data_IF_613834629745
#
_entry.id   IF_613834629745
#
_cell.length_a   1.000
_cell.length_b   1.000
_cell.length_c   1.000
_cell.angle_alpha   90.00
_cell.angle_beta   90.00
_cell.angle_gamma   90.00
#
_symmetry.space_group_name_H-M   'P 1'
#
loop_
_entity.id
_entity.type
_entity.pdbx_description
1 polymer ?
#
# COMPACT_ATOMS: atom_id res chain seq x y z
N UNK A 1 -8.74 11.65 21.06
CA UNK A 1 -7.29 10.86 20.44
C UNK A 1 -6.86 9.77 21.90
N UNK A 2 -7.36 8.41 21.55
CA UNK A 2 -7.23 7.49 22.45
C UNK A 2 -5.81 7.24 22.26
N UNK A 3 -4.94 7.34 23.34
CA UNK A 3 -3.80 6.36 23.45
C UNK A 3 -4.02 5.23 24.35
N UNK A 4 -4.22 4.07 23.43
CA UNK A 4 -4.58 2.70 23.73
C UNK A 4 -2.46 1.98 24.14
N UNK A 5 -2.45 1.23 25.04
CA UNK A 5 -0.86 -0.05 24.40
C UNK A 5 -1.44 -0.95 23.86
N UNK A 6 -0.35 -1.08 23.12
CA UNK A 6 -0.66 -2.04 21.79
C UNK A 6 0.19 -3.50 22.78
N UNK A 7 -0.33 -4.41 22.81
CA UNK A 7 0.19 -6.11 23.39
C UNK A 7 0.94 -6.29 22.14
N UNK A 8 2.48 -6.34 22.11
CA UNK A 8 3.22 -6.81 20.66
C UNK A 8 3.39 -8.84 21.82
N UNK A 9 3.65 -9.43 20.26
CA UNK A 9 3.98 -10.47 20.11
C UNK A 9 4.67 -11.25 19.58
N UNK A 10 5.96 -11.16 19.78
CA UNK A 10 7.05 -11.88 18.57
C UNK A 10 6.77 -12.97 17.91
N UNK A 11 7.20 -12.73 16.92
CA UNK A 11 8.07 -14.35 16.06
C UNK A 11 9.51 -14.28 15.56
N UNK A 12 9.80 -15.87 15.46
CA UNK A 12 11.96 -15.25 14.93
C UNK A 12 11.73 -15.38 13.31
N UNK A 13 12.98 -14.92 12.83
CA UNK A 13 13.35 -15.28 11.43
C UNK A 13 15.15 -14.71 11.47
N UNK A 14 15.84 -14.56 10.37
CA UNK A 14 17.18 -14.18 10.58
C UNK A 14 17.49 -12.78 10.51
N UNK A 15 18.56 -11.86 11.20
CA UNK A 15 19.05 -10.21 11.42
C UNK A 15 19.46 -10.67 10.32
N UNK A 16 19.90 -9.29 9.42
CA UNK A 16 20.28 -8.36 8.25
C UNK A 16 20.96 -7.24 8.66
N UNK A 17 22.23 -6.89 7.66
CA UNK A 17 23.02 -6.07 8.12
C UNK A 17 22.57 -4.48 7.74
N UNK A 18 22.31 -3.76 8.26
CA UNK A 18 22.17 -2.15 8.18
C UNK A 18 23.31 -1.32 7.40
N UNK A 19 23.11 -0.94 6.57
CA UNK A 19 23.62 -0.58 5.42
C UNK A 19 23.66 1.27 5.64
N UNK A 20 24.22 1.56 5.64
CA UNK A 20 24.70 3.53 5.25
C UNK A 20 23.96 3.62 4.05
N UNK A 21 22.52 4.22 3.85
CA UNK A 21 21.76 4.79 2.73
C UNK A 21 22.36 6.05 2.87
N UNK A 22 22.91 6.48 2.46
CA UNK A 22 23.32 7.90 2.13
C UNK A 22 23.06 9.16 0.83
N UNK A 23 23.38 7.74 -0.28
CA UNK A 23 22.88 8.49 -1.79
C UNK A 23 22.54 7.31 -2.33
N UNK A 24 21.62 8.40 -3.78
CA UNK A 24 20.84 7.50 -4.54
C UNK A 24 21.66 6.70 -5.30
N UNK A 25 22.59 6.80 -5.53
CA UNK A 25 23.86 5.96 -6.20
C UNK A 25 24.57 4.76 -6.07
N UNK A 26 24.15 4.72 -3.89
CA UNK A 26 24.31 3.91 -3.19
C UNK A 26 23.23 3.08 -3.88
N UNK A 27 21.90 2.72 -3.39
CA UNK A 27 20.44 2.47 -3.82
C UNK A 27 20.48 2.04 -5.36
N UNK A 28 20.92 2.63 -6.30
CA UNK A 28 21.10 2.31 -7.23
C UNK A 28 21.71 0.89 -7.64
N UNK A 29 23.41 1.21 -7.65
CA UNK A 29 24.21 0.10 -7.18
C UNK A 29 23.78 -0.95 -6.63
N UNK A 30 23.01 -1.02 -5.28
CA UNK A 30 22.22 -2.37 -4.60
C UNK A 30 21.26 -2.98 -5.06
N UNK A 31 20.68 -1.79 -5.77
CA UNK A 31 18.75 -2.49 -6.34
C UNK A 31 19.54 -3.85 -7.67
N UNK A 32 21.34 -3.50 -8.15
CA UNK A 32 21.33 -4.34 -9.14
C UNK A 32 22.09 -5.49 -8.36
N UNK A 33 22.60 -5.25 -7.04
CA UNK A 33 22.85 -6.56 -6.56
C UNK A 33 22.80 -7.91 -6.06
N UNK A 34 23.32 -9.04 -6.50
CA UNK A 34 22.56 -9.93 -5.60
C UNK A 34 22.13 -10.41 -4.39
N UNK A 35 22.86 -9.67 -3.70
CA UNK A 35 22.82 -9.56 -1.95
C UNK A 35 21.56 -8.99 -1.43
N UNK A 36 20.61 -7.89 -2.60
CA UNK A 36 19.48 -7.24 -2.43
C UNK A 36 18.64 -8.20 -3.19
N UNK A 37 18.46 -9.86 -3.59
CA UNK A 37 17.51 -10.39 -3.80
C UNK A 37 16.77 -11.13 -2.72
N UNK A 38 17.49 -11.09 -1.40
CA UNK A 38 16.86 -11.46 -0.31
C UNK A 38 15.28 -11.09 0.25
N UNK A 39 14.12 -11.46 -1.37
CA UNK A 39 12.88 -11.11 -0.75
C UNK A 39 12.85 -12.50 0.39
N UNK A 40 12.85 -11.99 1.29
CA UNK A 40 11.99 -12.39 2.33
C UNK A 40 10.38 -12.97 2.39
N UNK A 41 10.04 -14.36 2.42
CA UNK A 41 8.89 -14.80 2.03
C UNK A 41 8.38 -14.93 3.53
N UNK A 42 7.37 -14.64 4.08
CA UNK A 42 6.89 -15.29 5.63
C UNK A 42 5.80 -15.37 5.22
N UNK A 43 5.19 -16.67 5.99
CA UNK A 43 4.26 -17.24 6.32
C UNK A 43 2.93 -17.27 7.76
N UNK A 44 2.27 -16.56 7.23
CA UNK A 44 1.54 -16.70 8.97
C UNK A 44 1.75 -18.45 9.89
N UNK A 45 2.26 -18.89 10.68
CA UNK A 45 2.42 -20.07 11.35
C UNK A 45 0.92 -20.48 11.65
N UNK A 46 0.15 -19.81 11.86
CA UNK A 46 -0.75 -19.99 12.66
C UNK A 46 -2.13 -19.19 12.07
N UNK A 47 -2.99 -19.89 12.17
CA UNK A 47 -4.36 -19.12 11.74
C UNK A 47 -4.57 -18.13 12.24
N UNK A 48 -5.20 -16.86 12.16
CA UNK A 48 -5.26 -15.58 12.77
C UNK A 48 -7.15 -15.89 13.21
N UNK A 49 -6.94 -15.90 14.31
CA UNK A 49 -8.96 -15.51 15.22
C UNK A 49 -9.77 -15.02 14.44
N UNK A 50 -10.95 -15.78 14.90
CA UNK A 50 -12.13 -14.74 13.86
C UNK A 50 -12.19 -13.22 14.50
N UNK A 51 -11.82 -12.33 14.64
CA UNK A 51 -11.43 -10.96 15.22
C UNK A 51 -10.67 -9.87 14.23
N UNK A 52 -11.08 -9.18 13.83
CA UNK A 52 -10.67 -8.23 13.12
C UNK A 52 -9.52 -7.44 13.75
N UNK A 53 -8.16 -7.50 13.09
CA UNK A 53 -7.00 -6.77 13.63
C UNK A 53 -7.46 -5.46 13.31
N UNK A 54 -8.06 -4.48 12.72
CA UNK A 54 -8.20 -3.30 12.73
C UNK A 54 -9.09 -2.75 13.73
N UNK A 55 -10.25 -3.62 13.79
CA UNK A 55 -11.61 -2.78 14.31
C UNK A 55 -12.12 -3.92 15.95
N UNK A 56 -11.60 -4.93 16.08
CA UNK A 56 -11.59 -5.76 17.38
C UNK A 56 -13.18 -6.63 17.27
N UNK A 57 -13.33 -6.49 15.34
CA UNK A 57 -14.93 -6.67 15.49
C UNK A 57 -14.77 -8.40 15.32
N UNK A 58 -15.62 -8.69 15.34
CA UNK A 58 -16.04 -10.20 14.94
C UNK A 58 -15.85 -10.27 12.91
N UNK A 59 -15.03 -11.45 12.86
CA UNK A 59 -14.82 -11.63 11.28
C UNK A 59 -15.84 -12.14 10.71
N UNK A 60 -16.24 -11.54 9.13
CA UNK A 60 -17.24 -12.11 8.44
C UNK A 60 -16.77 -12.52 6.82
N UNK A 61 -15.46 -12.10 6.84
CA UNK A 61 -14.84 -12.98 5.87
C UNK A 61 -13.38 -12.78 6.35
N UNK A 62 -12.62 -13.82 5.41
CA UNK A 62 -11.15 -13.94 5.57
C UNK A 62 -10.22 -13.75 3.76
N UNK A 63 -9.85 -12.99 3.97
CA UNK A 63 -8.92 -12.36 2.90
C UNK A 63 -7.19 -12.91 2.68
N UNK A 64 -7.39 -13.60 1.69
CA UNK A 64 -5.99 -14.40 1.45
C UNK A 64 -5.22 -13.18 0.51
N UNK A 65 -4.43 -11.65 1.44
CA UNK A 65 -3.29 -10.80 0.58
C UNK A 65 -2.36 -10.99 1.03
N UNK A 66 -1.42 -10.89 -0.10
CA UNK A 66 0.05 -10.96 0.21
C UNK A 66 0.30 -9.19 1.15
N UNK A 67 0.83 -8.78 1.92
CA UNK A 67 1.35 -7.64 2.33
C UNK A 67 3.10 -7.78 2.18
N UNK A 68 3.08 -6.25 1.20
CA UNK A 68 4.70 -6.33 0.37
C UNK A 68 5.21 -5.62 1.26
N UNK A 69 6.51 -5.67 1.70
CA UNK A 69 7.17 -4.67 2.73
C UNK A 69 8.84 -4.07 1.66
N UNK A 70 8.63 -2.55 1.86
CA UNK A 70 10.02 -1.91 1.06
C UNK A 70 10.70 -1.72 1.43
N UNK A 71 12.45 -1.88 1.22
CA UNK A 71 13.31 -0.57 2.04
C UNK A 71 13.15 0.41 1.35
N UNK A 72 12.94 1.63 3.01
CA UNK A 72 13.09 2.99 2.49
C UNK A 72 14.38 3.63 3.17
N UNK A 73 14.27 4.98 3.25
CA UNK A 73 15.31 5.83 4.30
C UNK A 73 15.26 5.33 5.52
N UNK A 74 13.93 5.03 6.34
CA UNK A 74 13.40 4.67 7.31
C UNK A 74 13.71 3.39 8.21
N UNK A 75 14.13 2.56 7.53
CA UNK A 75 13.82 0.88 7.32
C UNK A 75 12.88 0.04 6.02
N UNK A 76 12.77 -0.94 6.72
CA UNK A 76 11.98 -1.56 5.94
C UNK A 76 10.09 -1.08 6.20
N UNK A 77 9.12 -0.30 5.74
CA UNK A 77 8.27 -0.73 5.62
C UNK A 77 7.42 -0.90 4.74
N UNK A 78 6.13 -1.19 5.62
CA UNK A 78 4.91 -1.57 4.63
C UNK A 78 4.50 -1.02 3.92
N UNK A 79 4.36 -1.71 2.25
CA UNK A 79 4.25 -0.85 1.39
C UNK A 79 2.43 0.07 1.78
N UNK A 80 2.53 1.25 1.54
CA UNK A 80 1.05 1.80 1.51
C UNK A 80 1.31 3.39 1.16
N UNK A 81 -0.21 3.65 1.43
CA UNK A 81 0.12 5.16 0.95
C UNK A 81 1.03 6.47 1.18
N UNK A 82 1.44 6.05 2.50
CA UNK A 82 2.65 7.26 2.78
C UNK A 82 4.16 6.99 2.33
N UNK A 83 3.74 5.68 1.99
CA UNK A 83 5.71 5.23 1.56
C UNK A 83 5.07 5.47 0.02
N UNK A 84 4.30 5.87 -1.09
CA UNK A 84 3.86 5.84 -2.02
C UNK A 84 3.92 7.45 -2.04
N UNK A 85 2.90 8.25 -1.42
CA UNK A 85 3.09 9.65 -1.61
C UNK A 85 4.66 9.96 -1.26
N UNK A 86 5.19 9.45 -0.18
CA UNK A 86 6.65 10.32 0.12
C UNK A 86 7.87 9.66 -1.15
N UNK A 87 8.02 8.60 -1.61
CA UNK A 87 8.51 8.35 -2.77
C UNK A 87 7.98 9.28 -4.25
N UNK A 88 6.35 9.40 -4.26
CA UNK A 88 6.52 10.17 -5.40
C UNK A 88 7.16 11.68 -5.15
N UNK A 89 6.71 12.35 -3.67
CA UNK A 89 7.38 13.89 -3.43
C UNK A 89 8.89 13.49 -3.96
N UNK A 90 9.40 12.71 -3.43
CA UNK A 90 11.08 12.71 -3.63
C UNK A 90 11.21 12.85 -5.70
N UNK A 91 10.21 12.30 -6.10
CA UNK A 91 10.41 11.60 -7.56
C UNK A 91 10.06 13.02 -8.73
N UNK A 92 8.64 13.36 -8.16
CA UNK A 92 7.73 15.14 -8.75
C UNK A 92 9.23 15.87 -9.11
N UNK A 93 10.19 15.99 -8.58
CA UNK A 93 11.23 16.75 -8.64
C UNK A 93 12.56 16.37 -8.79
N UNK A 94 12.57 14.75 -9.34
CA UNK A 94 13.65 14.32 -10.10
C UNK A 94 13.45 13.28 -11.07
N UNK A 95 12.42 13.22 -12.12
CA UNK A 95 12.67 12.96 -13.40
C UNK A 95 12.75 11.44 -13.56
N UNK A 96 12.22 10.92 -12.89
CA UNK A 96 12.65 9.31 -12.68
C UNK A 96 11.63 8.80 -11.23
N UNK A 97 10.93 7.85 -11.93
CA UNK A 97 9.94 7.07 -10.54
C UNK A 97 10.71 5.81 -10.19
N UNK A 98 11.06 6.64 -9.01
CA UNK A 98 12.17 5.62 -8.50
C UNK A 98 11.01 4.80 -7.35
N UNK A 99 10.83 3.33 -7.75
CA UNK A 99 9.98 2.30 -7.02
C UNK A 99 11.17 2.40 -5.94
N UNK A 100 11.23 2.06 -4.52
CA UNK A 100 11.76 1.87 -3.63
C UNK A 100 12.21 -0.16 -3.54
N UNK A 101 12.57 -0.54 -3.71
CA UNK A 101 13.29 -1.85 -3.75
C UNK A 101 12.45 -3.02 -2.66
N UNK A 102 11.39 -4.04 -3.18
CA UNK A 102 10.81 -4.77 -2.54
C UNK A 102 11.59 -5.61 -1.71
N UNK A 103 11.51 -5.40 -0.23
CA UNK A 103 12.40 -6.26 0.58
C UNK A 103 11.83 -7.79 0.86
N UNK A 104 10.57 -7.92 1.06
CA UNK A 104 9.94 -9.29 1.38
C UNK A 104 8.58 -9.15 1.24
N UNK A 105 7.80 -9.98 1.70
CA UNK A 105 6.24 -10.80 1.32
C UNK A 105 5.57 -10.80 3.04
N UNK A 106 4.57 -11.02 2.96
CA UNK A 106 4.34 -11.58 4.20
C UNK A 106 2.82 -12.23 3.37
N UNK A 107 2.80 -13.55 3.05
CA UNK A 107 1.73 -14.40 3.22
C UNK A 107 0.75 -14.82 4.24
N UNK A 108 -0.54 -15.00 4.23
CA UNK A 108 -1.58 -15.32 4.95
C UNK A 108 -2.91 -14.86 4.62
N UNK A 109 -3.98 -15.67 5.17
CA UNK A 109 -5.14 -15.07 5.31
C UNK A 109 -5.73 -13.79 6.31
N UNK A 110 -6.73 -13.57 6.50
CA UNK A 110 -6.63 -12.02 6.89
C UNK A 110 -7.95 -11.97 7.60
N UNK A 111 -8.38 -11.89 8.81
CA UNK A 111 -9.79 -11.82 9.09
C UNK A 111 -10.54 -10.50 9.04
N UNK A 112 -11.40 -10.55 7.79
CA UNK A 112 -11.76 -9.06 8.37
C UNK A 112 -13.20 -8.67 9.05
N UNK A 113 -13.90 -7.77 9.38
CA UNK A 113 -14.84 -7.55 9.47
C UNK A 113 -16.00 -6.54 8.43
N UNK A 114 -17.15 -6.39 8.78
CA UNK A 114 -18.27 -6.05 8.06
C UNK A 114 -17.83 -4.33 7.46
N UNK A 115 -17.43 -3.45 8.73
CA UNK A 115 -16.83 -2.06 8.76
C UNK A 115 -15.76 -2.38 7.51
N UNK A 116 -14.76 -3.14 7.12
CA UNK A 116 -13.44 -3.14 6.51
C UNK A 116 -13.89 -3.36 5.14
N UNK A 117 -14.78 -4.17 4.96
CA UNK A 117 -15.33 -4.63 3.75
C UNK A 117 -16.23 -3.93 3.08
N UNK A 118 -16.81 -2.79 3.58
CA UNK A 118 -17.78 -1.88 3.17
C UNK A 118 -17.13 -0.80 2.87
N UNK A 119 -15.94 -0.22 3.79
CA UNK A 119 -14.79 0.90 3.44
C UNK A 119 -14.12 0.65 2.16
N UNK A 120 -13.66 -0.65 1.79
CA UNK A 120 -13.16 -1.52 0.57
C UNK A 120 -13.71 -1.22 -0.56
N UNK A 121 -15.32 -1.85 -0.54
CA UNK A 121 -15.96 -1.45 -1.75
C UNK A 121 -16.64 -0.28 -2.00
N UNK A 122 -16.52 0.89 -0.77
CA UNK A 122 -16.54 2.04 -1.28
C UNK A 122 -15.50 3.26 -1.93
N UNK A 123 -14.27 2.80 -1.79
CA UNK A 123 -12.73 2.87 -2.02
C UNK A 123 -12.71 2.60 -3.32
N UNK A 124 -12.87 1.17 -3.75
CA UNK A 124 -12.95 0.56 -4.87
C UNK A 124 -14.07 1.49 -5.71
N UNK A 125 -15.52 1.07 -5.68
CA UNK A 125 -16.42 1.78 -6.33
C UNK A 125 -15.83 2.92 -6.42
N UNK A 126 -15.67 4.32 -5.75
CA UNK A 126 -14.68 5.91 -5.99
C UNK A 126 -13.80 5.82 -7.15
N UNK A 127 -12.92 4.54 -7.04
CA UNK A 127 -11.77 4.54 -7.98
C UNK A 127 -12.31 4.43 -9.44
N UNK A 128 -13.10 3.36 -9.34
CA UNK A 128 -13.60 2.69 -10.54
C UNK A 128 -14.36 4.16 -11.37
N UNK A 129 -15.33 4.82 -10.58
CA UNK A 129 -15.97 5.46 -10.71
C UNK A 129 -14.74 6.84 -11.80
N UNK A 130 -13.80 7.17 -11.23
CA UNK A 130 -13.08 8.01 -11.09
C UNK A 130 -12.12 7.58 -12.37
N UNK A 131 -11.91 6.06 -13.08
CA UNK A 131 -11.48 5.93 -14.10
C UNK A 131 -12.63 5.90 -15.20
N UNK A 132 -13.24 5.48 -15.24
CA UNK A 132 -14.85 5.34 -16.09
C UNK A 132 -15.21 7.37 -16.64
N UNK A 133 -15.07 7.77 -15.74
CA UNK A 133 -15.51 9.33 -15.84
C UNK A 133 -14.88 9.70 -17.14
N UNK A 134 -13.48 9.86 -17.23
CA UNK A 134 -12.68 10.49 -18.26
C UNK A 134 -12.57 9.43 -19.39
N UNK A 135 -13.00 8.25 -19.45
CA UNK A 135 -12.60 6.85 -20.35
C UNK A 135 -13.59 7.59 -21.99
N UNK A 136 -14.76 8.57 -21.37
CA UNK A 136 -15.73 9.01 -22.74
C UNK A 136 -14.75 10.38 -23.23
N UNK A 137 -13.71 11.00 -22.32
CA UNK A 137 -12.94 12.49 -22.93
C UNK A 137 -11.83 11.72 -23.77
N UNK A 138 -10.97 10.62 -24.29
CA UNK A 138 -10.37 10.18 -25.02
C UNK A 138 -11.40 9.97 -26.45
N UNK A 139 -12.03 8.93 -26.85
CA UNK A 139 -12.91 9.38 -27.82
C UNK A 139 -13.38 10.61 -28.19
N UNK A 140 -14.20 11.63 -27.05
CA UNK A 140 -14.61 12.76 -27.38
C UNK A 140 -13.38 13.38 -28.41
N UNK A 141 -12.39 13.83 -27.41
CA UNK A 141 -11.35 14.53 -27.80
C UNK A 141 -10.59 13.85 -29.70
N UNK A 142 -10.73 12.71 -29.69
CA UNK A 142 -9.83 12.18 -31.22
C UNK A 142 -11.19 12.20 -32.47
N UNK A 143 -12.62 12.48 -31.76
CA UNK A 143 -13.89 12.88 -32.69
C UNK A 143 -13.85 14.34 -33.19
N UNK A 144 -13.36 15.54 -31.66
CA UNK A 144 -12.79 16.33 -32.33
C UNK A 144 -11.76 17.15 -33.19
N UNK A 145 -11.31 16.56 -32.92
CA UNK A 145 -9.64 16.03 -33.78
C UNK A 145 -9.94 15.54 -35.56
N UNK A 146 -10.45 15.00 -35.55
CA UNK A 146 -10.71 14.11 -36.86
C UNK A 146 -12.05 14.84 -37.22
N UNK A 147 -12.58 15.72 -36.85
CA UNK A 147 -13.44 16.70 -37.55
C UNK A 147 -12.75 18.12 -37.72
N UNK A 148 -11.91 18.17 -37.35
CA UNK A 148 -11.45 19.64 -37.74
C UNK A 148 -11.57 20.69 -37.17
N UNK A 149 -12.06 20.53 -35.83
CA UNK A 149 -12.23 21.55 -34.86
C UNK A 149 -11.07 22.46 -33.95
N UNK A 150 -11.14 23.90 -34.93
CA UNK A 150 -9.64 24.54 -34.92
C UNK A 150 -9.98 25.06 -33.49
N UNK A 151 -10.61 24.84 -32.87
CA UNK A 151 -11.35 25.66 -31.51
C UNK A 151 -11.44 24.81 -30.28
N UNK A 152 -10.32 23.89 -29.35
CA UNK A 152 -10.71 23.48 -28.30
C UNK A 152 -10.87 24.47 -27.44
N UNK A 153 -11.79 24.45 -26.60
CA UNK A 153 -12.24 25.22 -25.69
C UNK A 153 -11.01 24.64 -24.47
N UNK A 154 -10.44 25.77 -23.86
CA UNK A 154 -9.11 25.18 -22.93
C UNK A 154 -9.57 24.98 -21.71
N UNK A 155 -10.51 24.94 -20.81
CA UNK A 155 -11.64 24.09 -20.19
C UNK A 155 -11.18 22.45 -20.62
N UNK A 156 -11.74 22.07 -21.94
CA UNK A 156 -11.42 20.60 -22.02
C UNK A 156 -9.80 20.39 -21.82
N UNK A 157 -9.45 21.16 -22.26
CA UNK A 157 -7.49 20.70 -22.36
C UNK A 157 -7.13 20.79 -20.98
N UNK A 158 -7.56 21.29 -19.88
CA UNK A 158 -7.34 21.24 -18.66
C UNK A 158 -8.01 20.46 -17.66
N UNK A 159 -8.86 20.17 -18.46
CA UNK A 159 -10.01 18.70 -17.67
C UNK A 159 -9.45 17.90 -17.92
N UNK A 160 -8.65 17.03 -19.69
CA UNK A 160 -7.96 16.10 -19.72
C UNK A 160 -6.83 16.13 -19.30
N UNK A 161 -5.68 17.24 -19.79
CA UNK A 161 -4.65 17.18 -18.97
C UNK A 161 -3.81 18.39 -18.58
N UNK A 162 -4.08 18.64 -17.23
CA UNK A 162 -3.17 17.03 -16.38
C UNK A 162 -4.76 16.93 -15.22
N UNK A 163 -5.82 16.92 -15.56
CA UNK A 163 -7.12 17.41 -14.78
C UNK A 163 -7.30 15.53 -14.44
N UNK A 164 -7.79 14.91 -15.79
CA UNK A 164 -8.35 13.55 -15.09
C UNK A 164 -6.73 12.36 -15.74
N UNK A 165 -5.72 13.24 -16.50
CA UNK A 165 -4.84 12.48 -16.80
C UNK A 165 -3.54 13.66 -16.92
N UNK A 166 -2.41 13.22 -15.83
CA UNK A 166 -2.31 12.18 -14.93
C UNK A 166 -2.98 12.30 -13.77
N UNK A 167 -3.49 13.12 -13.44
CA UNK A 167 -3.85 13.52 -11.36
C UNK A 167 -4.78 12.56 -11.83
N UNK A 168 -5.96 12.45 -12.03
CA UNK A 168 -7.14 11.53 -12.26
C UNK A 168 -6.94 10.50 -11.47
N UNK A 169 -6.16 9.52 -12.42
CA UNK A 169 -5.71 8.39 -12.74
C UNK A 169 -4.26 7.85 -11.01
N UNK A 170 -3.82 8.86 -11.21
CA UNK A 170 -3.16 8.99 -9.71
C UNK A 170 -3.86 9.25 -8.67
N UNK A 171 -5.15 9.67 -8.18
CA UNK A 171 -5.78 9.71 -7.19
C UNK A 171 -6.30 8.43 -7.31
N UNK A 172 -7.03 7.91 -8.42
CA UNK A 172 -7.44 6.47 -8.43
C UNK A 172 -6.45 5.37 -7.74
N UNK A 173 -5.40 5.41 -8.75
CA UNK A 173 -4.43 4.62 -7.83
C UNK A 173 -3.69 4.57 -5.98
N UNK A 174 -4.19 5.86 -5.62
CA UNK A 174 -3.92 5.97 -4.45
C UNK A 174 -5.39 5.11 -3.69
N UNK A 175 -6.76 5.92 -3.94
CA UNK A 175 -7.54 5.51 -3.48
C UNK A 175 -7.69 3.90 -3.87
N UNK A 176 -7.44 3.12 -4.27
CA UNK A 176 -7.07 1.59 -4.48
C UNK A 176 -6.35 1.12 -3.92
N UNK A 177 -4.91 1.72 -3.34
CA UNK A 177 -4.27 1.18 -2.34
C UNK A 177 -4.58 1.67 -1.01
N UNK A 178 -5.43 2.71 -1.30
CA UNK A 178 -6.22 2.68 0.19
C UNK A 178 -7.24 1.50 0.53
N UNK A 179 -7.96 1.00 -0.28
CA UNK A 179 -8.79 -0.08 -0.38
C UNK A 179 -7.91 -1.21 0.20
N UNK A 180 -6.80 -1.52 -0.73
CA UNK A 180 -6.02 -2.14 -0.20
C UNK A 180 -5.27 -2.87 1.13
N UNK A 181 -5.71 -1.36 1.85
CA UNK A 181 -4.63 -1.64 3.13
C UNK A 181 -5.59 -1.24 4.21
N UNK A 182 -6.06 -2.74 4.78
CA UNK A 182 -6.57 -2.55 5.69
C UNK A 182 -6.03 -3.39 7.45
N UNK A 183 -4.71 -3.38 6.89
CA UNK A 183 -3.76 -3.86 8.36
C UNK A 183 -2.49 -2.72 8.38
N UNK A 184 -2.23 -2.32 9.71
CA UNK A 184 -0.95 -1.36 9.76
C UNK A 184 -0.07 -2.53 10.31
N UNK A 185 1.19 -2.69 9.63
CA UNK A 185 2.36 -3.13 10.60
C UNK A 185 3.41 -2.14 10.94
N UNK A 186 3.68 -1.96 12.04
CA UNK A 186 5.14 -1.35 11.96
C UNK A 186 6.08 -1.48 11.06
N UNK A 187 7.15 -0.44 11.53
CA UNK A 187 8.01 -0.92 10.75
C UNK A 187 9.43 -2.12 10.68
N UNK A 188 9.98 -2.66 10.24
CA UNK A 188 10.48 -3.98 10.89
C UNK A 188 11.72 -3.26 11.13
N UNK A 189 12.09 -3.31 12.93
CA UNK A 189 12.84 -2.96 13.13
C UNK A 189 14.11 -4.37 13.50
N UNK A 190 13.25 -5.19 13.50
CA UNK A 190 14.34 -6.50 13.46
C UNK A 190 13.57 -7.84 12.35
N UNK A 191 14.33 -8.24 11.56
CA UNK A 191 13.89 -9.12 9.89
C UNK A 191 12.76 -10.35 10.99
N UNK A 192 12.85 -10.27 11.72
CA UNK A 192 12.66 -11.35 12.99
C UNK A 192 11.58 -11.45 13.22
N UNK A 193 10.56 -10.08 13.71
CA UNK A 193 9.27 -10.10 14.58
C UNK A 193 8.73 -9.06 13.56
N UNK A 194 7.48 -9.18 12.96
CA UNK A 194 6.69 -8.00 12.57
C UNK A 194 5.49 -7.66 13.46
N UNK A 195 5.91 -6.17 14.32
CA UNK A 195 4.49 -5.74 15.26
C UNK A 195 3.84 -5.36 14.12
N UNK A 196 2.32 -5.75 14.46
CA UNK A 196 1.22 -5.65 14.00
C UNK A 196 0.26 -4.51 14.90
N UNK A 197 0.19 -3.29 14.72
CA UNK A 197 -0.92 -2.60 15.19
C UNK A 197 -2.64 -3.17 14.96
N UNK A 198 -2.90 -3.97 16.22
CA UNK A 198 -4.26 -4.23 16.57
C UNK A 198 -4.79 -4.01 17.23
N UNK A 199 -5.84 -4.11 16.95
CA UNK A 199 -7.45 -3.70 18.26
C UNK A 199 -7.43 -4.59 19.58
N UNK A 200 -7.01 -3.91 20.87
CA UNK A 200 -6.99 -4.98 21.85
C UNK A 200 -7.62 -6.18 22.17
N UNK A 201 -8.96 -6.02 21.35
CA UNK A 201 -9.95 -7.53 21.47
C UNK A 201 -8.85 -8.56 20.46
N UNK A 202 -8.29 -8.39 19.03
CA UNK A 202 -7.67 -9.21 18.64
C UNK A 202 -7.08 -9.50 19.07
N UNK A 203 -5.97 -8.74 20.42
CA UNK A 203 -4.75 -9.26 21.26
C UNK A 203 -5.32 -10.23 22.22
N UNK A 204 -6.28 -9.78 22.72
CA UNK A 204 -6.87 -10.52 23.66
C UNK A 204 -7.13 -12.25 22.64
N UNK A 205 -7.93 -12.48 22.13
CA UNK A 205 -8.18 -13.68 21.31
C UNK A 205 -7.20 -14.60 20.75
N UNK A 206 -5.84 -13.51 20.42
CA UNK A 206 -4.63 -14.47 20.23
C UNK A 206 -3.83 -14.73 21.24
N UNK A 207 -4.04 -14.11 22.63
CA UNK A 207 -3.72 -14.76 23.68
C UNK A 207 -4.53 -15.59 24.54
N UNK A 208 -5.68 -15.91 24.11
CA UNK A 208 -6.39 -17.17 24.57
C UNK A 208 -6.48 -18.50 23.66
N UNK A 209 -5.49 -18.04 22.26
CA UNK A 209 -5.06 -19.18 21.18
C UNK A 209 -3.82 -19.72 21.89
N UNK A 210 -3.18 -19.05 22.74
CA UNK A 210 -1.84 -19.35 22.79
C UNK A 210 -1.97 -19.93 24.01
N UNK A 211 -2.80 -19.88 24.61
CA UNK A 211 -3.24 -21.13 25.92
C UNK A 211 -3.45 -22.04 25.48
#
# INVERSE_FOLDING_TARGET
>A
MATYPAERIGVEVPVQPRYGMETVADMLRMSNSREWRDLFSLELQRPLPDVCSAHGRPAVDRWDKVITFRRTSRGVEQQGLGVTLRGMGTDLFKLGINIPPVAGDLHGEWPVCRACVRRATLLRWFARFLIVIGLPLLPALLIALQLGVDRIHPAWVVAFFPGWFPFGLFIAMLVYQAAAQFIRIDPIDGPDSITIRAHPAFGAAIAEQRN
#
